data_IF_536504220688
#
_entry.id   IF_536504220688
#
_cell.length_a   1.000
_cell.length_b   1.000
_cell.length_c   1.000
_cell.angle_alpha   90.00
_cell.angle_beta   90.00
_cell.angle_gamma   90.00
#
_symmetry.space_group_name_H-M   'P 1'
#
loop_
_entity.id
_entity.type
_entity.pdbx_description
1 polymer ?
#
# COMPACT_ATOMS: atom_id res chain seq x y z
N UNK A 1 15.35 40.43 36.23
CA UNK A 1 17.03 40.31 36.80
C UNK A 1 17.50 39.12 36.65
N UNK A 2 17.81 38.76 35.32
CA UNK A 2 19.45 39.25 34.74
C UNK A 2 20.37 38.52 35.47
N UNK A 3 21.29 37.65 35.36
CA UNK A 3 22.73 37.09 35.45
C UNK A 3 22.55 35.93 36.63
N UNK A 4 23.49 35.10 36.38
CA UNK A 4 24.95 35.09 35.83
C UNK A 4 24.65 33.66 35.45
N UNK A 5 26.05 33.88 34.09
CA UNK A 5 26.97 33.07 33.28
C UNK A 5 27.91 32.76 34.71
N UNK A 6 28.57 31.71 34.90
CA UNK A 6 29.18 30.77 35.37
C UNK A 6 29.84 29.76 35.24
N UNK A 7 30.87 29.55 34.01
CA UNK A 7 31.51 28.58 33.69
C UNK A 7 32.79 27.87 34.74
N UNK A 8 32.84 26.58 34.88
CA UNK A 8 33.49 26.10 35.41
C UNK A 8 34.06 24.62 34.85
N UNK A 9 34.89 24.42 33.80
CA UNK A 9 35.06 22.97 33.28
C UNK A 9 36.24 22.58 33.78
N UNK A 10 36.49 21.40 34.08
CA UNK A 10 37.74 20.07 34.35
C UNK A 10 37.97 20.49 35.53
N UNK A 11 37.94 19.11 36.38
CA UNK A 11 38.18 17.59 36.23
C UNK A 11 37.52 16.48 36.91
N UNK A 12 37.19 15.86 36.72
CA UNK A 12 37.15 14.47 37.67
C UNK A 12 37.76 13.14 36.79
N UNK A 13 39.08 12.91 36.62
CA UNK A 13 39.63 11.80 36.12
C UNK A 13 39.31 10.87 36.92
N UNK A 14 38.79 9.19 36.08
CA UNK A 14 39.16 7.85 36.33
C UNK A 14 38.34 8.02 37.27
N UNK A 15 37.23 6.83 37.33
CA UNK A 15 36.29 5.99 37.74
C UNK A 15 36.48 4.52 37.06
N UNK A 16 37.07 3.60 36.74
CA UNK A 16 37.81 3.09 35.64
C UNK A 16 36.50 1.56 36.22
N UNK A 17 36.25 0.55 35.19
CA UNK A 17 34.99 -0.01 34.88
C UNK A 17 34.07 0.07 35.74
N UNK A 18 32.98 -1.18 35.54
CA UNK A 18 32.78 -2.23 34.42
C UNK A 18 31.32 -2.43 34.63
N UNK A 19 30.54 -1.94 33.13
CA UNK A 19 29.44 -2.65 33.20
C UNK A 19 28.80 -2.61 31.57
N UNK A 20 29.37 -3.84 31.09
CA UNK A 20 28.56 -4.47 29.98
C UNK A 20 28.28 -3.92 28.98
N UNK A 21 28.67 -3.58 27.75
CA UNK A 21 27.88 -3.09 26.35
C UNK A 21 27.54 -4.21 25.87
N UNK A 22 25.80 -4.06 26.15
CA UNK A 22 24.85 -4.88 25.78
C UNK A 22 24.77 -4.13 24.37
N UNK A 23 25.17 -5.07 23.49
CA UNK A 23 25.20 -5.00 21.74
C UNK A 23 23.65 -5.27 21.75
N UNK A 24 22.71 -4.00 21.76
CA UNK A 24 21.49 -4.65 21.62
C UNK A 24 21.50 -4.54 19.57
N UNK A 25 21.86 -6.06 19.34
CA UNK A 25 21.17 -5.82 18.23
C UNK A 25 19.75 -5.20 17.59
N UNK A 26 19.56 -3.64 17.36
CA UNK A 26 18.60 -3.46 16.43
C UNK A 26 18.63 -4.07 15.63
N UNK A 27 18.96 -5.60 14.77
CA UNK A 27 18.14 -5.62 13.82
C UNK A 27 17.04 -4.59 13.53
N UNK A 28 17.47 -4.26 12.17
CA UNK A 28 16.78 -3.32 11.35
C UNK A 28 16.29 -4.02 10.74
N UNK A 29 15.29 -4.39 10.70
CA UNK A 29 14.25 -5.21 9.79
C UNK A 29 13.95 -3.93 8.68
N UNK A 30 14.66 -3.94 7.78
CA UNK A 30 14.64 -3.28 6.73
C UNK A 30 13.09 -3.74 6.48
N UNK A 31 12.05 -3.19 6.29
CA UNK A 31 11.01 -3.52 5.52
C UNK A 31 11.19 -3.31 4.61
N UNK A 32 11.94 -4.19 3.14
CA UNK A 32 11.82 -4.10 2.37
C UNK A 32 10.32 -3.95 1.93
N UNK A 33 9.76 -2.59 1.47
CA UNK A 33 8.46 -2.94 0.51
C UNK A 33 8.02 -3.37 -0.28
N UNK A 34 8.02 -4.55 -0.07
CA UNK A 34 7.42 -5.51 -0.96
C UNK A 34 5.67 -5.11 -1.55
N UNK A 35 5.74 -4.87 -2.86
CA UNK A 35 4.85 -4.27 -3.57
C UNK A 35 3.94 -5.78 -3.59
N UNK A 36 2.39 -5.63 -2.67
CA UNK A 36 1.41 -7.02 -2.57
C UNK A 36 1.24 -7.81 -3.51
N UNK A 37 0.72 -8.75 -3.91
CA UNK A 37 0.76 -9.85 -5.07
C UNK A 37 -0.70 -8.87 -6.11
N UNK A 38 -1.08 -8.53 -5.26
CA UNK A 38 -2.55 -7.48 -5.82
C UNK A 38 -2.51 -6.62 -6.40
N UNK A 39 -1.46 -5.66 -6.67
CA UNK A 39 -1.24 -4.50 -6.79
C UNK A 39 -1.37 -4.09 -8.43
N UNK A 40 -0.19 -5.56 -9.04
CA UNK A 40 -0.37 -5.39 -11.30
C UNK A 40 -1.82 -5.59 -11.17
N UNK A 41 -2.61 -6.60 -10.03
CA UNK A 41 -4.17 -6.16 -11.19
C UNK A 41 -4.68 -5.10 -10.51
N UNK A 42 -4.68 -4.58 -9.27
CA UNK A 42 -5.73 -2.87 -9.05
C UNK A 42 -5.18 -2.00 -10.10
N UNK A 43 -3.74 -1.85 -10.76
CA UNK A 43 -3.38 -1.06 -12.06
C UNK A 43 -3.81 -1.23 -13.32
N UNK A 44 -4.17 -2.56 -13.64
CA UNK A 44 -5.32 -2.89 -14.32
C UNK A 44 -6.58 -2.48 -14.34
N UNK A 45 -6.88 -2.93 -13.44
CA UNK A 45 -8.38 -2.83 -12.94
C UNK A 45 -8.72 -0.66 -13.31
N UNK A 46 -7.37 -0.35 -12.70
CA UNK A 46 -7.85 1.56 -12.91
C UNK A 46 -7.40 1.62 -14.47
N UNK A 47 -6.48 0.80 -14.92
CA UNK A 47 -6.62 1.40 -16.71
C UNK A 47 -7.95 0.96 -17.97
N UNK A 48 -8.62 -0.34 -17.42
CA UNK A 48 -9.45 -0.38 -17.93
C UNK A 48 -10.52 0.04 -17.95
N UNK A 49 -11.00 -0.11 -16.70
CA UNK A 49 -11.97 1.41 -16.33
C UNK A 49 -11.95 2.26 -16.43
N UNK A 50 -10.72 3.29 -16.53
CA UNK A 50 -10.51 4.77 -17.54
C UNK A 50 -10.78 4.08 -18.74
N UNK A 51 -10.77 3.24 -19.48
CA UNK A 51 -10.65 2.52 -20.85
C UNK A 51 -12.08 2.91 -21.41
N UNK A 52 -13.00 2.29 -20.37
CA UNK A 52 -14.62 1.98 -20.09
C UNK A 52 -15.41 3.02 -20.13
N UNK A 53 -14.92 3.76 -18.96
CA UNK A 53 -15.17 4.90 -19.04
C UNK A 53 -14.53 6.17 -19.17
N UNK A 54 -14.69 6.58 -20.09
CA UNK A 54 -13.55 7.61 -20.61
C UNK A 54 -13.94 9.26 -20.25
N UNK A 55 -14.76 9.29 -19.66
CA UNK A 55 -15.58 11.18 -19.16
C UNK A 55 -15.34 10.93 -17.69
N UNK A 56 -15.50 9.55 -16.74
CA UNK A 56 -15.44 9.39 -15.60
C UNK A 56 -14.10 9.57 -14.82
N UNK A 57 -13.50 10.51 -13.84
CA UNK A 57 -12.30 10.54 -12.85
C UNK A 57 -12.95 9.38 -12.05
N UNK A 58 -11.68 8.33 -11.80
CA UNK A 58 -11.52 7.62 -10.89
C UNK A 58 -10.97 8.22 -9.67
N UNK A 59 -11.47 8.41 -8.65
CA UNK A 59 -11.76 9.20 -7.58
C UNK A 59 -11.02 8.39 -6.32
N UNK A 60 -11.59 6.90 -5.81
CA UNK A 60 -10.94 6.06 -4.89
C UNK A 60 -11.04 4.57 -5.96
N UNK A 61 -10.50 3.95 -4.60
CA UNK A 61 -10.24 2.67 -5.06
C UNK A 61 -10.02 1.67 -4.00
N UNK A 62 -10.79 0.49 -4.00
CA UNK A 62 -10.92 -0.31 -2.79
C UNK A 62 -10.25 -2.02 -3.77
N UNK A 63 -9.41 -2.46 -2.64
CA UNK A 63 -9.45 -4.37 -3.20
C UNK A 63 -9.84 -4.34 -2.20
N UNK A 64 -10.98 -5.51 -2.79
CA UNK A 64 -12.42 -6.03 -2.12
C UNK A 64 -11.23 -7.46 -1.48
N UNK A 65 -11.17 -8.32 -2.14
CA UNK A 65 -9.84 -9.57 -2.20
C UNK A 65 -9.56 -10.32 -3.09
N UNK A 66 -9.55 -11.77 -2.91
CA UNK A 66 -8.92 -12.55 -4.17
C UNK A 66 -9.67 -13.93 -3.85
N UNK A 67 -9.86 -14.41 -4.84
CA UNK A 67 -10.93 -15.78 -4.83
C UNK A 67 -9.73 -16.67 -5.62
N UNK A 68 -9.76 -18.23 -5.56
CA UNK A 68 -9.02 -19.13 -5.84
C UNK A 68 -10.54 -19.69 -6.69
N UNK A 69 -10.28 -20.03 -8.36
CA UNK A 69 -10.49 -21.22 -8.61
C UNK A 69 -9.57 -22.29 -8.86
N UNK A 70 -9.93 -23.58 -9.85
CA UNK A 70 -8.80 -24.12 -10.17
C UNK A 70 -7.71 -24.41 -11.21
N UNK A 71 -7.96 -23.59 -11.73
CA UNK A 71 -6.50 -23.31 -12.87
C UNK A 71 -6.66 -21.61 -12.46
N UNK A 72 -7.34 -20.86 -11.84
CA UNK A 72 -7.23 -19.15 -12.84
C UNK A 72 -7.75 -18.83 -11.02
N UNK A 73 -7.65 -17.77 -10.59
CA UNK A 73 -7.36 -16.77 -9.97
C UNK A 73 -8.31 -15.31 -10.11
N UNK A 74 -9.15 -14.92 -9.17
CA UNK A 74 -9.90 -13.65 -9.84
C UNK A 74 -10.01 -12.70 -8.47
N UNK A 75 -9.22 -11.47 -9.04
CA UNK A 75 -8.90 -10.08 -8.12
C UNK A 75 -10.30 -9.43 -8.17
N UNK A 76 -10.55 -9.25 -7.04
CA UNK A 76 -11.70 -7.81 -6.85
C UNK A 76 -11.62 -6.64 -6.50
N UNK A 77 -12.19 -5.79 -7.04
CA UNK A 77 -11.97 -4.79 -6.50
C UNK A 77 -13.56 -3.64 -6.72
N UNK A 78 -13.65 -2.02 -5.96
CA UNK A 78 -14.38 -1.19 -6.44
C UNK A 78 -13.80 -0.48 -6.82
N UNK A 79 -14.42 0.47 -7.96
CA UNK A 79 -13.79 1.59 -7.90
C UNK A 79 -14.43 2.78 -7.67
N UNK A 80 -14.48 3.88 -7.01
CA UNK A 80 -15.23 5.00 -7.60
C UNK A 80 -14.97 6.09 -8.20
N UNK A 81 -16.32 5.96 -9.21
CA UNK A 81 -16.12 7.09 -10.41
C UNK A 81 -17.02 8.38 -10.06
N UNK A 82 -16.61 9.71 -10.43
CA UNK A 82 -16.99 10.74 -10.69
C UNK A 82 -17.37 11.04 -11.94
N UNK A 83 -18.36 11.30 -12.36
CA UNK A 83 -18.85 12.41 -14.24
C UNK A 83 -19.65 12.98 -13.71
N UNK A 84 -19.02 14.42 -13.90
CA UNK A 84 -19.87 15.22 -13.67
C UNK A 84 -20.08 15.55 -12.71
N UNK A 85 -21.41 15.35 -11.83
CA UNK A 85 -22.20 15.77 -10.59
C UNK A 85 -22.51 14.10 -9.96
N UNK A 86 -22.06 13.20 -11.06
CA UNK A 86 -22.77 11.75 -10.69
C UNK A 86 -21.50 10.93 -10.03
N UNK A 87 -21.29 10.34 -8.70
CA UNK A 87 -21.09 9.31 -8.43
C UNK A 87 -21.18 7.82 -8.05
N UNK A 88 -20.39 6.91 -8.43
CA UNK A 88 -20.71 5.79 -8.81
C UNK A 88 -20.16 4.90 -8.54
N UNK A 89 -20.07 3.78 -8.17
CA UNK A 89 -19.23 2.88 -7.94
C UNK A 89 -19.05 1.81 -9.06
N UNK A 90 -18.32 1.09 -9.60
CA UNK A 90 -17.72 -0.42 -10.15
C UNK A 90 -16.95 -1.03 -9.70
N UNK A 91 -17.81 -2.26 -9.79
CA UNK A 91 -17.12 -3.63 -9.26
C UNK A 91 -16.20 -4.44 -10.47
N UNK A 92 -15.18 -4.51 -10.55
CA UNK A 92 -14.03 -5.31 -11.31
C UNK A 92 -13.60 -6.09 -10.80
N UNK A 93 -13.73 -7.26 -11.56
CA UNK A 93 -13.48 -8.54 -11.35
C UNK A 93 -12.29 -9.12 -12.53
N UNK A 94 -10.99 -9.16 -12.18
CA UNK A 94 -10.01 -9.55 -13.28
C UNK A 94 -9.83 -11.38 -12.83
N UNK A 95 -10.17 -11.98 -13.79
CA UNK A 95 -9.52 -13.31 -13.69
C UNK A 95 -8.67 -13.93 -14.66
N UNK A 96 -7.44 -14.31 -14.16
CA UNK A 96 -6.48 -14.86 -14.40
C UNK A 96 -6.07 -16.33 -14.62
N UNK A 97 -5.37 -16.74 -15.40
CA UNK A 97 -4.21 -18.18 -15.15
C UNK A 97 -3.22 -17.58 -13.83
N UNK A 98 -3.75 -18.87 -13.04
CA UNK A 98 -2.87 -19.01 -11.98
C UNK A 98 -1.33 -19.21 -12.44
N UNK A 99 -0.75 -19.57 -12.96
CA UNK A 99 0.56 -19.75 -13.33
C UNK A 99 0.78 -19.14 -14.16
N UNK A 100 -0.06 -19.05 -15.58
CA UNK A 100 1.02 -17.82 -16.43
C UNK A 100 0.40 -16.39 -16.16
N UNK A 101 0.05 -16.05 -15.35
CA UNK A 101 -0.79 -14.93 -15.26
C UNK A 101 -1.31 -14.37 -16.20
N UNK A 102 -2.03 -14.91 -17.01
CA UNK A 102 -2.10 -14.55 -18.53
C UNK A 102 -3.86 -14.15 -18.19
N UNK A 103 -4.28 -13.00 -18.57
CA UNK A 103 -5.64 -12.29 -18.31
C UNK A 103 -7.18 -12.86 -18.81
N UNK A 104 -7.49 -14.56 -18.73
CA UNK A 104 -8.65 -14.74 -18.87
C UNK A 104 -10.34 -13.66 -19.16
N UNK A 105 -10.23 -13.11 -18.36
CA UNK A 105 -11.85 -12.10 -18.71
C UNK A 105 -11.54 -11.11 -17.56
N UNK A 106 -11.67 -9.72 -18.09
CA UNK A 106 -12.34 -8.65 -16.79
C UNK A 106 -14.06 -8.52 -16.76
N UNK A 107 -14.36 -8.31 -16.12
CA UNK A 107 -15.77 -7.81 -16.11
C UNK A 107 -16.52 -6.97 -14.78
N UNK A 108 -17.37 -5.98 -15.50
CA UNK A 108 -17.59 -4.73 -14.90
C UNK A 108 -18.77 -5.02 -14.72
N UNK A 109 -19.40 -4.34 -13.05
CA UNK A 109 -20.74 -4.04 -13.06
C UNK A 109 -21.05 -2.90 -11.83
N UNK A 110 -21.86 -1.88 -12.38
CA UNK A 110 -22.03 -0.67 -11.92
C UNK A 110 -22.79 -0.99 -10.60
N UNK A 111 -22.75 -0.10 -9.75
CA UNK A 111 -23.50 0.04 -8.70
C UNK A 111 -24.07 1.67 -8.18
N UNK A 112 -25.20 1.95 -7.60
CA UNK A 112 -25.66 2.71 -7.01
C UNK A 112 -24.67 2.96 -5.66
N UNK A 113 -24.80 4.02 -5.55
CA UNK A 113 -24.27 4.25 -4.09
C UNK A 113 -25.57 4.01 -3.02
#
# INVERSE_FOLDING_TARGET
>A
MRRLFLAASITFLLTSGYITSNHLHHHTVSAENEIPPYAKWGQLAVKETKSKYPNAQVIDYLHIGRETKDDSMVEKFKLWLKEESKEYGVFINIEFNSQTDEVIAITFRESLN
#
